data_IF_744477762524
#
_entry.id   IF_744477762524
#
_cell.length_a   1.000
_cell.length_b   1.000
_cell.length_c   1.000
_cell.angle_alpha   90.00
_cell.angle_beta   90.00
_cell.angle_gamma   90.00
#
_symmetry.space_group_name_H-M   'P 1'
#
loop_
_entity.id
_entity.type
_entity.pdbx_description
1 polymer ?
#
# COMPACT_ATOMS: atom_id res chain seq x y z
N UNK A 1 33.99 -12.26 43.43
CA UNK A 1 34.86 -11.37 43.28
C UNK A 1 34.72 -11.06 41.93
N UNK A 2 34.15 -10.38 41.17
CA UNK A 2 33.16 -9.07 41.02
C UNK A 2 32.60 -8.64 39.94
N UNK A 3 31.40 -8.31 40.22
CA UNK A 3 31.21 -7.13 39.35
C UNK A 3 31.38 -6.84 37.96
N UNK A 4 30.41 -7.59 37.07
CA UNK A 4 29.85 -6.58 36.14
C UNK A 4 29.21 -7.51 34.84
N UNK A 5 28.20 -7.70 34.95
CA UNK A 5 26.76 -7.65 34.69
C UNK A 5 25.87 -6.22 34.80
N UNK A 6 26.30 -5.34 33.92
CA UNK A 6 26.04 -3.91 33.85
C UNK A 6 24.76 -4.10 32.87
N UNK A 7 23.62 -4.28 33.47
CA UNK A 7 22.44 -4.08 33.08
C UNK A 7 22.03 -3.19 31.85
N UNK A 8 21.98 -3.94 30.61
CA UNK A 8 21.37 -3.61 29.33
C UNK A 8 19.49 -3.15 29.14
N UNK A 9 19.33 -3.05 30.36
CA UNK A 9 17.75 -3.11 30.31
C UNK A 9 17.34 -1.53 30.66
N UNK A 10 18.30 -0.29 30.44
CA UNK A 10 17.56 0.97 31.04
C UNK A 10 18.10 1.69 29.77
N UNK A 11 17.98 1.36 28.66
CA UNK A 11 17.52 2.89 27.34
C UNK A 11 16.18 2.23 26.47
N UNK A 12 14.86 1.75 27.16
CA UNK A 12 13.94 1.80 26.58
C UNK A 12 13.18 3.52 27.05
N UNK A 13 13.08 4.39 26.28
CA UNK A 13 12.57 5.51 26.49
C UNK A 13 11.73 6.28 26.93
N UNK A 14 13.10 7.33 27.39
CA UNK A 14 12.56 8.94 28.13
C UNK A 14 13.07 9.65 27.06
N UNK A 15 12.52 10.25 25.83
CA UNK A 15 13.09 11.78 25.75
C UNK A 15 13.35 11.51 23.68
N UNK A 16 13.37 10.33 23.25
CA UNK A 16 13.64 10.60 21.74
C UNK A 16 12.12 10.06 21.28
N UNK A 17 11.90 10.83 20.44
CA UNK A 17 10.61 10.79 19.60
C UNK A 17 10.85 9.93 18.12
N UNK A 18 10.50 8.47 18.97
CA UNK A 18 10.70 7.07 17.98
C UNK A 18 10.07 7.20 16.75
N UNK A 19 8.93 7.32 16.61
CA UNK A 19 8.22 7.84 15.85
C UNK A 19 8.19 9.14 14.73
N UNK A 20 9.25 9.99 14.68
CA UNK A 20 9.93 10.91 14.14
C UNK A 20 11.17 9.94 13.37
N UNK A 21 11.68 9.25 14.12
CA UNK A 21 13.03 9.07 13.73
C UNK A 21 12.96 7.81 12.63
N UNK A 22 11.52 6.85 12.70
CA UNK A 22 11.40 5.51 11.75
C UNK A 22 10.62 6.34 10.44
N UNK A 23 10.45 7.66 10.51
CA UNK A 23 9.32 8.55 9.25
C UNK A 23 10.25 7.92 8.07
N UNK A 24 9.79 7.28 7.00
CA UNK A 24 9.97 7.58 5.77
C UNK A 24 10.18 9.01 5.02
N UNK A 25 11.35 9.25 4.37
CA UNK A 25 11.11 10.33 3.52
C UNK A 25 9.69 10.67 2.32
N UNK A 26 9.82 11.28 1.67
CA UNK A 26 9.01 11.18 0.10
C UNK A 26 9.74 10.21 -0.88
N UNK A 27 10.79 10.38 -1.33
CA UNK A 27 11.60 9.10 -1.98
C UNK A 27 11.37 7.84 -1.56
N UNK A 28 11.71 7.23 0.07
CA UNK A 28 11.63 6.09 0.65
C UNK A 28 10.14 5.98 0.38
N UNK A 29 9.25 6.69 0.49
CA UNK A 29 7.61 6.13 0.49
C UNK A 29 7.24 6.03 -0.92
N UNK A 30 7.65 6.67 -2.23
CA UNK A 30 7.47 6.20 -3.69
C UNK A 30 8.58 5.20 -4.05
N UNK A 31 9.54 4.91 -3.35
CA UNK A 31 10.31 3.56 -4.21
C UNK A 31 9.58 2.49 -3.73
N UNK A 32 8.93 2.97 -1.87
CA UNK A 32 8.65 1.43 -0.98
C UNK A 32 6.69 0.89 -1.72
N UNK A 33 6.03 2.20 -2.55
CA UNK A 33 4.98 1.79 -3.11
C UNK A 33 5.39 1.01 -4.39
N UNK A 34 6.41 1.43 -5.12
CA UNK A 34 6.94 0.72 -6.42
C UNK A 34 7.22 -0.52 -6.47
N UNK A 35 7.61 -1.30 -5.25
CA UNK A 35 7.91 -2.55 -5.23
C UNK A 35 6.69 -3.15 -5.31
N UNK A 36 7.14 -4.38 -5.96
CA UNK A 36 5.94 -5.69 -6.33
C UNK A 36 5.44 -6.03 -5.24
N UNK A 37 4.16 -5.89 -4.97
CA UNK A 37 3.42 -6.30 -3.53
C UNK A 37 2.06 -6.29 -3.07
N UNK A 38 1.16 -7.26 -2.59
CA UNK A 38 0.02 -6.81 -2.60
C UNK A 38 -0.40 -5.44 -1.63
N UNK A 39 -1.56 -4.83 -1.28
CA UNK A 39 -1.85 -3.87 -0.30
C UNK A 39 -3.12 -4.42 0.19
N UNK A 40 -2.81 -4.13 1.50
CA UNK A 40 -4.66 -4.69 2.39
C UNK A 40 -5.19 -2.91 2.49
N UNK A 41 -6.60 -3.02 1.11
CA UNK A 41 -7.45 -2.20 1.30
C UNK A 41 -8.39 -1.92 1.44
N UNK A 42 -9.19 -1.35 2.40
CA UNK A 42 -9.86 -0.66 3.61
C UNK A 42 -11.18 0.40 2.87
N UNK A 43 -12.60 -0.55 2.53
CA UNK A 43 -13.58 0.34 2.66
C UNK A 43 -14.51 0.27 3.75
N UNK A 44 -15.88 1.47 3.39
CA UNK A 44 -16.76 0.87 4.52
C UNK A 44 -17.97 0.21 4.02
N UNK A 45 -18.39 -0.91 4.83
CA UNK A 45 -19.63 -1.79 4.64
C UNK A 45 -21.09 -0.49 4.78
N UNK A 46 -22.62 -0.96 4.24
CA UNK A 46 -23.60 0.04 4.93
C UNK A 46 -23.70 -0.23 6.27
N UNK A 47 -23.47 -1.23 7.23
CA UNK A 47 -23.49 -1.63 8.51
C UNK A 47 -22.17 -0.55 9.39
N UNK A 48 -21.74 -0.13 9.01
CA UNK A 48 -20.53 0.85 8.89
C UNK A 48 -19.00 -0.14 9.49
N UNK A 49 -19.08 -1.50 9.61
CA UNK A 49 -17.85 -2.19 9.19
C UNK A 49 -17.12 -2.02 8.21
N UNK A 50 -16.00 -2.63 8.86
CA UNK A 50 -14.38 -2.58 7.54
C UNK A 50 -14.31 -3.75 6.78
N UNK A 51 -14.56 -3.60 5.76
CA UNK A 51 -14.19 -4.69 4.57
C UNK A 51 -12.61 -4.45 3.85
N UNK A 52 -11.65 -5.38 4.49
CA UNK A 52 -10.59 -5.20 4.63
C UNK A 52 -10.23 -6.41 3.57
N UNK A 53 -9.55 -5.62 2.65
CA UNK A 53 -8.86 -7.25 1.49
C UNK A 53 -7.50 -7.17 0.84
N UNK A 54 -6.97 -8.06 0.57
CA UNK A 54 -5.54 -7.73 -0.32
C UNK A 54 -5.92 -8.07 -1.70
N UNK A 55 -5.14 -6.83 -2.17
CA UNK A 55 -5.41 -6.33 -3.88
C UNK A 55 -3.96 -6.08 -4.38
N UNK A 56 -4.06 -6.46 -6.13
CA UNK A 56 -3.18 -5.85 -6.60
C UNK A 56 -3.55 -4.42 -6.75
N UNK A 57 -2.41 -3.19 -6.87
CA UNK A 57 -2.28 -2.29 -7.77
C UNK A 57 -1.48 -1.67 -8.56
N UNK A 58 -1.33 -0.40 -9.32
CA UNK A 58 -0.92 0.16 -10.02
C UNK A 58 -0.93 1.69 -9.92
N UNK A 59 -0.21 2.32 -11.14
CA UNK A 59 -0.38 3.42 -10.72
C UNK A 59 -1.53 4.27 -11.80
N UNK A 60 -1.69 5.61 -11.52
CA UNK A 60 -2.60 6.29 -12.60
C UNK A 60 -1.83 7.63 -12.64
N UNK A 61 -1.28 8.32 -13.61
CA UNK A 61 -1.43 9.56 -13.09
C UNK A 61 -0.32 9.88 -11.68
N UNK A 62 0.60 8.67 -11.77
CA UNK A 62 1.50 9.09 -10.39
C UNK A 62 0.89 9.01 -9.26
N UNK A 63 -0.74 8.64 -9.53
CA UNK A 63 -1.28 7.97 -7.62
C UNK A 63 -1.71 6.19 -7.67
N UNK A 64 -1.69 5.60 -6.88
CA UNK A 64 -1.97 4.78 -6.49
C UNK A 64 -3.52 4.53 -7.14
N UNK A 65 -4.01 3.30 -8.49
CA UNK A 65 -5.09 3.00 -8.78
C UNK A 65 -5.03 1.40 -8.42
N UNK A 66 -6.53 1.14 -8.61
CA UNK A 66 -7.02 -0.11 -8.91
C UNK A 66 -8.29 -0.91 -9.44
N UNK A 67 -7.92 -1.62 -10.23
CA UNK A 67 -9.13 -2.21 -10.72
C UNK A 67 -9.99 -3.68 -10.26
N UNK A 68 -11.26 -3.66 -10.17
CA UNK A 68 -11.93 -4.40 -9.66
C UNK A 68 -13.06 -4.93 -10.21
N UNK A 69 -13.58 -6.07 -9.92
CA UNK A 69 -15.32 -6.46 -10.93
C UNK A 69 -16.10 -5.07 -9.75
N UNK A 70 -17.20 -4.69 -10.78
CA UNK A 70 -18.18 -3.53 -10.70
C UNK A 70 -18.95 -4.55 -9.56
N UNK A 71 -19.40 -5.36 -9.58
CA UNK A 71 -20.11 -5.91 -8.15
C UNK A 71 -19.35 -6.53 -7.13
N UNK A 72 -18.21 -6.35 -6.77
CA UNK A 72 -17.68 -6.80 -5.81
C UNK A 72 -17.53 -6.15 -4.71
N UNK A 73 -17.92 -6.28 -3.16
CA UNK A 73 -18.58 -5.61 -2.31
C UNK A 73 -17.53 -4.32 -1.92
N UNK A 74 -16.03 -4.10 -2.20
CA UNK A 74 -15.47 -3.13 -2.13
C UNK A 74 -15.94 -2.33 -3.26
N UNK A 75 -15.83 -2.34 -4.66
CA UNK A 75 -16.89 -1.58 -5.52
C UNK A 75 -18.22 -0.63 -5.03
N UNK A 76 -18.86 -1.98 -4.24
CA UNK A 76 -20.48 -1.01 -3.96
C UNK A 76 -20.14 -0.27 -2.73
N UNK A 77 -18.97 -0.64 -2.28
CA UNK A 77 -18.63 0.36 -1.20
C UNK A 77 -18.25 1.55 -1.88
N UNK A 78 -17.24 1.57 -2.58
CA UNK A 78 -16.46 2.68 -2.93
C UNK A 78 -17.63 3.59 -4.01
N UNK A 79 -18.82 3.19 -4.54
CA UNK A 79 -19.96 3.82 -5.02
C UNK A 79 -20.65 4.71 -4.52
N UNK A 80 -21.03 4.53 -2.58
CA UNK A 80 -21.49 4.48 -1.52
C UNK A 80 -20.76 5.50 -1.21
N UNK A 81 -19.72 5.52 -0.46
CA UNK A 81 -18.58 5.87 0.24
C UNK A 81 -17.34 5.85 -0.51
N UNK A 82 -16.91 7.06 -1.01
CA UNK A 82 -15.63 7.14 -1.41
C UNK A 82 -14.10 7.29 -0.49
N UNK A 83 -14.42 7.08 0.64
CA UNK A 83 -12.90 6.67 1.38
C UNK A 83 -12.92 5.32 1.81
N UNK A 84 -11.55 5.62 1.38
CA UNK A 84 -10.55 4.68 1.68
C UNK A 84 -9.26 4.68 1.95
N UNK A 85 -8.61 3.37 3.02
CA UNK A 85 -7.24 3.79 3.55
C UNK A 85 -6.88 2.49 2.78
N UNK A 86 -5.17 2.94 2.25
CA UNK A 86 -4.57 1.46 1.77
C UNK A 86 -3.16 1.05 2.66
N UNK A 87 -3.21 0.07 3.06
CA UNK A 87 -2.20 -0.18 4.02
C UNK A 87 -0.92 -1.33 3.05
N UNK A 88 0.09 -0.43 2.61
CA UNK A 88 1.45 -1.76 2.28
C UNK A 88 2.45 -2.13 3.29
N UNK A 89 2.74 -2.99 3.44
CA UNK A 89 3.39 -3.12 4.86
C UNK A 89 4.74 -4.50 4.07
N UNK A 90 5.32 -4.41 4.56
CA UNK A 90 6.75 -5.52 4.88
C UNK A 90 7.37 -5.81 5.62
N UNK A 91 8.20 -7.25 5.84
CA UNK A 91 8.89 -7.44 6.99
C UNK A 91 7.84 -7.90 8.26
N UNK A 92 8.92 -9.12 8.43
CA UNK A 92 8.36 -10.26 9.16
C UNK A 92 9.00 -10.08 10.74
N UNK A 93 10.10 -9.22 11.07
CA UNK A 93 10.70 -9.12 12.55
C UNK A 93 10.68 -7.72 12.48
N UNK A 94 10.28 -7.41 14.00
CA UNK A 94 10.04 -6.14 15.25
C UNK A 94 11.23 -5.31 13.70
N UNK A 95 12.40 -5.24 14.16
CA UNK A 95 13.46 -4.40 12.99
C UNK A 95 13.80 -4.07 11.66
N UNK A 96 12.93 -5.15 10.98
CA UNK A 96 12.64 -5.02 9.85
C UNK A 96 11.33 -4.42 9.63
N UNK A 97 10.41 -4.36 10.12
CA UNK A 97 8.95 -3.73 9.61
C UNK A 97 9.07 -2.77 8.94
N UNK A 98 8.67 -2.04 7.96
CA UNK A 98 8.32 -0.91 7.57
C UNK A 98 6.89 -0.93 6.50
N UNK A 99 6.17 0.19 6.16
CA UNK A 99 5.09 0.90 5.81
C UNK A 99 4.95 2.16 5.64
N UNK A 100 3.68 1.63 4.30
CA UNK A 100 2.72 3.13 4.39
C UNK A 100 1.43 2.54 4.56
N UNK A 101 0.83 3.66 4.89
CA UNK A 101 -0.70 4.33 4.84
C UNK A 101 -0.98 5.18 3.94
N UNK A 102 -2.10 4.88 3.29
CA UNK A 102 -2.46 6.17 2.40
C UNK A 102 -3.58 6.03 2.83
N UNK A 103 -4.22 7.35 3.44
CA UNK A 103 -5.71 7.60 3.40
C UNK A 103 -6.10 8.85 2.76
N UNK A 104 -7.43 8.56 1.71
CA UNK A 104 -7.86 9.25 1.62
C UNK A 104 -9.38 8.93 0.75
N UNK A 105 -9.69 9.37 -0.43
CA UNK A 105 -10.84 8.95 -1.08
C UNK A 105 -10.50 8.52 -2.56
N UNK A 106 -11.33 8.10 -3.40
CA UNK A 106 -11.29 7.55 -4.86
C UNK A 106 -11.98 8.52 -5.55
N UNK A 107 -11.38 8.76 -7.03
CA UNK A 107 -12.20 9.16 -7.94
C UNK A 107 -12.21 7.58 -8.67
N UNK A 108 -13.41 7.59 -8.94
CA UNK A 108 -13.90 6.57 -10.28
C UNK A 108 -13.78 7.00 -11.51
N UNK A 109 -12.54 6.41 -12.30
CA UNK A 109 -12.31 6.99 -13.77
C UNK A 109 -13.05 6.49 -14.73
N UNK A 110 -13.77 7.17 -15.74
CA UNK A 110 -14.23 6.38 -16.30
C UNK A 110 -13.91 6.66 -17.60
N UNK A 111 -13.39 7.51 -17.86
CA UNK A 111 -12.61 7.60 -19.89
C UNK A 111 -11.84 6.19 -19.71
N UNK A 112 -12.31 5.74 -21.46
CA UNK A 112 -11.48 4.54 -21.83
C UNK A 112 -10.09 4.72 -21.69
N UNK A 113 -9.23 6.00 -22.46
CA UNK A 113 -8.02 5.76 -22.37
C UNK A 113 -7.19 5.61 -20.89
N UNK A 114 -7.72 6.51 -19.83
CA UNK A 114 -7.21 6.52 -18.44
C UNK A 114 -7.58 4.86 -17.78
N UNK A 115 -8.54 4.80 -18.21
CA UNK A 115 -8.79 3.22 -17.82
C UNK A 115 -7.94 1.65 -18.53
N UNK A 116 -7.81 2.24 -19.64
CA UNK A 116 -6.95 1.25 -20.30
C UNK A 116 -5.26 1.74 -20.13
N UNK A 117 -4.67 2.64 -19.58
CA UNK A 117 -3.27 3.05 -18.95
C UNK A 117 -3.17 2.96 -17.42
N UNK A 118 -4.22 2.05 -17.05
CA UNK A 118 -3.81 1.70 -15.65
C UNK A 118 -3.61 -0.28 -16.15
N UNK A 119 -4.68 -0.27 -16.99
CA UNK A 119 -4.93 -1.77 -17.21
C UNK A 119 -3.04 -1.95 -17.73
N UNK A 120 -2.49 -1.84 -18.63
CA UNK A 120 -1.02 -1.48 -18.90
C UNK A 120 -0.11 -1.79 -17.37
N UNK A 121 -0.59 -0.67 -16.95
CA UNK A 121 0.26 -0.42 -15.72
C UNK A 121 0.57 -1.82 -14.78
N UNK A 122 -1.17 -2.20 -14.71
CA UNK A 122 -0.93 -3.55 -13.66
C UNK A 122 -0.32 -5.07 -14.68
N UNK A 123 -0.43 -4.57 -16.41
CA UNK A 123 -0.08 -5.70 -16.89
C UNK A 123 1.56 -5.73 -16.80
N UNK A 124 1.87 -4.58 -16.79
CA UNK A 124 3.32 -4.49 -17.01
C UNK A 124 3.92 -5.03 -14.99
N UNK A 125 3.45 -4.49 -14.18
CA UNK A 125 3.67 -4.29 -12.99
C UNK A 125 3.83 -6.08 -12.32
N UNK A 126 2.93 -7.03 -13.13
CA UNK A 126 2.45 -8.40 -13.03
C UNK A 126 2.53 -9.26 -13.49
N UNK A 127 2.56 -9.01 -15.07
CA UNK A 127 2.52 -10.00 -15.45
C UNK A 127 3.98 -10.02 -16.84
N UNK A 128 4.60 -8.52 -17.44
CA UNK A 128 5.34 -8.74 -18.33
C UNK A 128 5.24 -7.04 -18.93
N UNK A 129 6.31 -7.23 -20.07
CA UNK A 129 6.16 -6.01 -21.03
C UNK A 129 4.46 -6.30 -21.52
N UNK A 130 4.27 -4.86 -21.96
CA UNK A 130 3.33 -4.71 -22.48
C UNK A 130 3.90 -4.47 -24.04
N UNK A 131 3.00 -4.90 -24.99
CA UNK A 131 3.25 -4.96 -26.36
C UNK A 131 2.25 -4.34 -27.07
N UNK A 132 1.57 -3.77 -28.24
CA UNK A 132 0.32 -4.13 -28.44
C UNK A 132 -0.64 -4.97 -28.91
N UNK A 133 0.15 -6.17 -29.31
CA UNK A 133 -0.45 -7.35 -29.54
C UNK A 133 -0.97 -8.23 -28.40
N UNK A 134 -0.40 -7.10 -27.34
CA UNK A 134 -1.49 -7.60 -26.06
C UNK A 134 -2.65 -6.86 -25.72
N UNK A 135 -3.24 -5.95 -26.59
CA UNK A 135 -4.52 -5.35 -26.11
C UNK A 135 -5.69 -5.64 -25.77
N UNK A 136 -5.68 -6.98 -26.88
CA UNK A 136 -7.33 -7.58 -26.29
C UNK A 136 -6.94 -8.78 -25.05
N UNK A 137 -6.20 -8.70 -24.32
CA UNK A 137 -5.66 -9.39 -22.94
C UNK A 137 -5.95 -7.91 -22.34
N UNK A 138 -5.70 -6.88 -22.04
CA UNK A 138 -5.88 -6.18 -21.12
C UNK A 138 -6.88 -5.29 -21.51
N UNK A 139 -8.08 -5.47 -22.60
CA UNK A 139 -9.44 -5.10 -22.69
C UNK A 139 -10.37 -6.32 -21.60
N UNK A 140 -9.96 -7.45 -22.11
CA UNK A 140 -10.46 -8.37 -21.15
C UNK A 140 -10.40 -8.35 -19.49
N UNK A 141 -9.10 -7.68 -19.04
CA UNK A 141 -9.09 -7.47 -17.77
C UNK A 141 -9.44 -6.62 -16.92
N UNK A 142 -10.16 -5.49 -17.91
CA UNK A 142 -11.02 -4.50 -17.59
C UNK A 142 -12.62 -4.52 -17.84
N UNK A 143 -12.67 -5.88 -18.64
CA UNK A 143 -13.86 -6.33 -18.46
C UNK A 143 -15.45 -5.96 -17.48
N UNK A 144 -16.15 -5.78 -17.10
CA UNK A 144 -17.38 -5.30 -15.79
C UNK A 144 -16.27 -4.57 -14.76
N UNK A 145 -15.47 -4.45 -14.78
CA UNK A 145 -14.59 -3.65 -13.88
C UNK A 145 -14.85 -2.11 -14.05
N UNK A 146 -14.46 -1.69 -12.51
CA UNK A 146 -14.21 -0.56 -12.21
C UNK A 146 -12.54 0.09 -11.91
N UNK A 147 -12.86 1.13 -12.54
CA UNK A 147 -10.85 1.61 -12.00
C UNK A 147 -11.08 2.50 -11.25
N UNK A 148 -10.54 2.61 -9.98
CA UNK A 148 -10.31 3.13 -9.11
C UNK A 148 -9.44 4.16 -8.82
N UNK A 149 -8.90 5.54 -8.93
CA UNK A 149 -7.56 6.46 -8.41
C UNK A 149 -7.71 6.93 -6.95
N UNK A 150 -6.66 6.71 -6.28
CA UNK A 150 -6.81 7.42 -5.48
C UNK A 150 -6.15 8.97 -5.13
N UNK A 151 -7.33 9.42 -4.64
CA UNK A 151 -7.11 10.83 -3.64
C UNK A 151 -6.26 10.84 -2.80
N UNK A 152 -4.74 10.87 -2.38
CA UNK A 152 -4.05 10.63 -0.76
C UNK A 152 -4.30 12.25 -0.05
N UNK A 153 -5.19 11.98 1.07
CA UNK A 153 -5.60 13.47 1.73
C UNK A 153 -4.37 13.11 3.38
N UNK A 154 -3.83 12.09 3.62
CA UNK A 154 -2.72 11.63 4.54
C UNK A 154 -1.99 10.59 4.43
N UNK A 155 -0.96 10.33 4.75
CA UNK A 155 0.27 9.53 4.41
C UNK A 155 0.90 9.25 5.95
N UNK A 156 0.94 8.42 5.95
CA UNK A 156 1.38 7.53 7.50
C UNK A 156 2.54 6.47 7.10
N UNK A 157 3.91 6.89 7.80
CA UNK A 157 4.94 5.83 7.02
C UNK A 157 6.06 5.44 8.28
N UNK A 158 6.40 4.19 8.49
CA UNK A 158 7.43 3.76 9.31
C UNK A 158 8.07 3.04 8.10
N UNK A 159 9.72 2.77 8.84
CA UNK A 159 10.50 2.21 8.76
C UNK A 159 11.14 2.11 9.93
N UNK A 160 11.22 1.06 10.61
CA UNK A 160 12.25 -0.10 11.83
C UNK A 160 13.06 0.25 11.54
N UNK A 161 14.24 -0.30 10.37
CA UNK A 161 15.26 -0.95 9.90
C UNK A 161 16.22 0.89 10.41
N UNK A 162 15.60 1.94 10.31
CA UNK A 162 15.95 3.15 10.83
C UNK A 162 16.27 3.13 12.73
N UNK A 163 16.00 2.32 13.20
CA UNK A 163 16.08 1.69 14.48
C UNK A 163 17.93 1.26 15.21
N UNK A 164 18.53 1.14 13.70
CA UNK A 164 19.51 0.17 14.32
C UNK A 164 19.42 -0.95 14.72
N UNK A 165 18.68 -1.73 15.48
CA UNK A 165 18.44 -2.59 16.41
C UNK A 165 19.11 -4.27 15.70
N UNK A 166 19.54 -4.71 16.87
CA UNK A 166 20.04 -6.08 16.17
C UNK A 166 19.11 -6.82 15.58
N UNK A 167 19.29 -8.16 14.89
CA UNK A 167 17.95 -9.16 14.03
C UNK A 167 18.31 -9.68 15.28
N UNK A 168 16.65 -10.04 15.49
CA UNK A 168 15.91 -10.95 16.26
C UNK A 168 15.93 -12.52 15.62
N UNK A 169 16.10 -12.49 13.92
CA UNK A 169 16.27 -13.83 12.98
C UNK A 169 17.00 -14.90 14.44
N UNK A 170 16.27 -16.06 14.18
CA UNK A 170 16.95 -17.53 14.55
C UNK A 170 17.85 -17.71 13.83
N UNK A 171 19.04 -18.01 14.31
CA UNK A 171 20.68 -18.44 13.15
C UNK A 171 19.69 -20.15 12.79
#
# INVERSE_FOLDING_TARGET
>A
MSEHEQDTTQQMGHGVNQRATIKMTPEEIDAFLHERRPMTMCTLNHDGSIHAVAMWYGFLENAVAIETKAKAQKAVNLGRDSRITCMFEDGDYYEELRGVELVGRVEIVEEPERRFALGVNLFERYYGTYTDDLRPFVETMLTKRIVARLAVERVVSWDHRKLGLPSTRPA
#
